data_IF_736694670170
#
_entry.id   IF_736694670170
#
_cell.length_a   1.000
_cell.length_b   1.000
_cell.length_c   1.000
_cell.angle_alpha   90.00
_cell.angle_beta   90.00
_cell.angle_gamma   90.00
#
_symmetry.space_group_name_H-M   'P 1'
#
loop_
_entity.id
_entity.type
_entity.pdbx_description
1 polymer ?
#
# COMPACT_ATOMS: atom_id res chain seq x y z
N UNK A 1 10.40 -4.49 6.42
CA UNK A 1 11.14 -4.49 5.21
C UNK A 1 10.13 -5.47 4.72
N UNK A 2 9.77 -7.11 4.95
CA UNK A 2 8.82 -7.53 4.08
C UNK A 2 7.88 -7.11 3.26
N UNK A 3 6.76 -6.17 4.27
CA UNK A 3 5.74 -5.46 2.80
C UNK A 3 6.41 -4.42 1.85
N UNK A 4 7.37 -3.68 2.23
CA UNK A 4 8.32 -3.09 1.47
C UNK A 4 8.87 -3.30 0.27
N UNK A 5 9.14 -4.67 0.56
CA UNK A 5 9.88 -5.46 -0.40
C UNK A 5 8.50 -5.80 -1.30
N UNK A 6 7.96 -6.48 -0.81
CA UNK A 6 6.69 -6.52 -2.32
C UNK A 6 5.98 -5.78 -2.79
N UNK A 7 6.27 -4.28 -2.18
CA UNK A 7 5.45 -2.91 -2.58
C UNK A 7 6.79 -3.25 -3.63
N UNK A 8 7.77 -2.76 -3.43
CA UNK A 8 9.15 -2.09 -4.71
C UNK A 8 9.09 -3.32 -5.55
N UNK A 9 8.95 -4.98 -5.32
CA UNK A 9 8.89 -5.47 -6.34
C UNK A 9 8.28 -5.62 -7.13
N UNK A 10 6.40 -5.64 -6.59
CA UNK A 10 5.33 -5.16 -7.71
C UNK A 10 5.41 -4.20 -8.51
N UNK A 11 6.02 -3.04 -8.04
CA UNK A 11 6.13 -1.58 -8.54
C UNK A 11 7.71 -1.67 -9.28
N UNK A 12 8.10 -2.61 -9.64
CA UNK A 12 9.26 -2.82 -10.86
C UNK A 12 8.36 -3.60 -11.61
N UNK A 13 7.68 -4.39 -10.98
CA UNK A 13 7.03 -5.34 -12.31
C UNK A 13 6.38 -5.03 -12.96
N UNK A 14 5.56 -3.91 -12.08
CA UNK A 14 4.72 -2.90 -13.12
C UNK A 14 5.30 -2.21 -14.11
N UNK A 15 6.35 -1.73 -13.51
CA UNK A 15 7.48 -0.95 -14.77
C UNK A 15 7.94 -1.33 -15.76
N UNK A 16 8.35 -2.27 -15.64
CA UNK A 16 8.96 -3.16 -16.82
C UNK A 16 7.72 -3.75 -17.60
N UNK A 17 6.69 -4.20 -17.16
CA UNK A 17 5.65 -4.72 -17.60
C UNK A 17 5.36 -3.85 -18.84
N UNK A 18 4.79 -2.06 -17.78
CA UNK A 18 4.43 -1.73 -18.95
C UNK A 18 5.73 -0.84 -19.70
N UNK A 19 6.65 -1.46 -19.74
CA UNK A 19 7.66 -0.93 -21.18
C UNK A 19 7.91 -1.78 -22.06
N UNK A 20 7.36 -3.51 -21.83
CA UNK A 20 7.04 -4.48 -22.37
C UNK A 20 5.68 -4.34 -23.51
N UNK A 21 4.86 -4.03 -23.08
CA UNK A 21 3.14 -3.62 -23.28
C UNK A 21 2.83 -2.52 -24.31
N UNK A 22 4.25 -1.25 -23.75
CA UNK A 22 3.61 -0.25 -24.12
C UNK A 22 2.44 0.48 -23.83
N UNK A 23 1.63 0.03 -22.53
CA UNK A 23 0.82 0.72 -22.06
C UNK A 23 0.81 0.71 -20.83
N UNK A 24 0.24 1.32 -19.90
CA UNK A 24 0.36 2.08 -18.44
C UNK A 24 -0.31 0.13 -17.91
N UNK A 25 0.78 -0.23 -16.67
CA UNK A 25 0.03 -1.41 -16.00
C UNK A 25 -0.36 -1.17 -14.42
N UNK A 26 -0.95 -1.69 -14.06
CA UNK A 26 -1.27 -1.68 -12.65
C UNK A 26 -1.02 -2.60 -11.40
N UNK A 27 -1.25 -2.47 -10.66
CA UNK A 27 -1.22 -3.74 -9.48
C UNK A 27 -2.03 -3.56 -8.40
N UNK A 28 -2.80 -4.47 -7.95
CA UNK A 28 -3.35 -4.99 -6.83
C UNK A 28 -2.84 -5.96 -5.47
N UNK A 29 -3.22 -4.87 -4.42
CA UNK A 29 -1.65 -5.93 -3.19
C UNK A 29 -2.90 -5.57 -2.15
N UNK A 30 -3.15 -6.82 -1.38
CA UNK A 30 -4.17 -6.59 -0.50
C UNK A 30 -3.49 -7.43 0.94
N UNK A 31 -3.88 -6.98 2.08
CA UNK A 31 -3.68 -7.57 3.35
C UNK A 31 -4.82 -7.39 4.60
N UNK A 32 -4.24 -8.62 5.63
CA UNK A 32 -5.02 -7.64 6.52
C UNK A 32 -4.80 -6.79 7.58
N UNK A 33 -5.71 -5.85 8.27
CA UNK A 33 -5.16 -4.77 8.77
C UNK A 33 -3.95 -5.37 9.90
N UNK A 34 -3.28 -4.15 9.93
CA UNK A 34 -1.79 -4.06 11.00
C UNK A 34 -0.85 -4.52 10.24
N UNK A 35 -0.74 -4.69 9.11
CA UNK A 35 0.12 -5.50 8.16
C UNK A 35 1.49 -4.40 7.71
N UNK A 36 1.48 -3.47 8.29
CA UNK A 36 2.18 -2.09 7.91
C UNK A 36 2.23 -1.50 6.70
N UNK A 37 1.40 -1.74 5.77
CA UNK A 37 1.17 -1.01 4.65
C UNK A 37 1.39 0.42 4.37
N UNK A 38 0.84 1.09 5.15
CA UNK A 38 0.56 2.43 5.05
C UNK A 38 1.94 2.71 5.23
N UNK A 39 2.58 2.28 6.40
CA UNK A 39 4.06 2.59 7.15
C UNK A 39 5.10 2.52 5.41
N UNK A 40 4.94 1.24 5.25
CA UNK A 40 6.02 1.23 4.16
C UNK A 40 5.69 1.56 2.61
N UNK A 41 4.60 1.95 2.78
CA UNK A 41 3.89 2.76 1.10
C UNK A 41 4.80 4.13 1.77
N UNK A 42 4.47 5.17 2.61
CA UNK A 42 5.03 6.15 3.15
C UNK A 42 6.64 6.40 3.11
N UNK A 43 7.53 5.16 3.56
CA UNK A 43 8.78 5.07 3.53
C UNK A 43 9.22 4.87 1.93
N UNK A 44 8.52 4.21 1.15
CA UNK A 44 8.93 4.16 -0.46
C UNK A 44 8.76 5.39 -0.93
N UNK A 45 7.94 6.06 -0.74
CA UNK A 45 7.42 6.97 -1.27
C UNK A 45 8.59 8.27 -1.36
N UNK A 46 8.78 8.26 0.00
CA UNK A 46 10.02 9.34 0.57
C UNK A 46 11.11 9.42 0.15
N UNK A 47 11.85 7.83 -0.26
CA UNK A 47 12.93 7.17 -0.73
C UNK A 47 13.12 7.36 -2.32
N UNK A 48 11.71 7.56 -2.80
CA UNK A 48 11.63 7.73 -4.23
C UNK A 48 11.30 9.31 -5.15
N UNK A 49 11.54 9.47 -6.15
CA UNK A 49 11.51 10.93 -6.78
C UNK A 49 10.00 10.59 -7.58
N UNK A 50 9.47 9.14 -7.65
CA UNK A 50 8.45 8.62 -8.71
C UNK A 50 7.77 7.92 -8.32
N UNK A 51 7.65 7.88 -7.05
CA UNK A 51 6.67 7.10 -5.88
C UNK A 51 6.16 7.72 -4.94
N UNK A 52 4.67 8.20 -5.50
CA UNK A 52 3.61 9.12 -4.56
C UNK A 52 2.41 8.25 -3.76
N UNK A 53 2.79 8.76 -2.37
CA UNK A 53 1.58 7.91 -1.80
C UNK A 53 0.21 8.65 -1.76
N UNK A 54 -0.90 8.29 -1.69
CA UNK A 54 -2.00 8.80 -1.63
C UNK A 54 -3.46 7.97 -1.14
N UNK A 55 -3.68 8.78 0.15
CA UNK A 55 -4.46 7.56 0.99
C UNK A 55 -5.87 8.53 0.60
N UNK A 56 -6.52 7.59 0.30
CA UNK A 56 -8.07 7.82 -0.35
C UNK A 56 -9.01 7.62 1.30
N UNK A 57 -9.55 9.25 1.68
CA UNK A 57 -9.91 9.30 2.17
C UNK A 57 -11.78 8.40 2.31
N UNK A 58 -11.94 7.84 4.01
CA UNK A 58 -13.39 8.08 4.04
C UNK A 58 -14.93 8.88 3.28
N UNK A 59 -15.70 8.41 3.23
CA UNK A 59 -16.98 9.06 2.29
C UNK A 59 -16.98 8.98 1.13
N UNK A 60 -17.47 9.98 0.61
CA UNK A 60 -17.75 10.08 -0.82
C UNK A 60 -16.72 11.32 -1.48
N UNK A 61 -15.96 10.88 -2.23
CA UNK A 61 -14.96 11.06 -3.06
C UNK A 61 -15.09 11.99 -4.40
N UNK A 62 -15.32 12.97 -4.51
CA UNK A 62 -15.64 13.57 -5.92
C UNK A 62 -13.91 13.73 -7.08
N UNK A 63 -14.26 14.11 -8.03
CA UNK A 63 -13.34 14.15 -9.07
C UNK A 63 -12.17 15.24 -8.50
N UNK A 64 -12.76 16.53 -7.90
CA UNK A 64 -12.00 17.57 -8.17
C UNK A 64 -11.44 17.14 -6.61
N UNK A 65 -11.44 16.66 -5.91
CA UNK A 65 -11.01 15.94 -3.96
C UNK A 65 -9.90 14.65 -4.78
N UNK A 66 -10.12 13.99 -6.00
CA UNK A 66 -8.95 13.04 -6.46
C UNK A 66 -7.68 14.22 -7.32
N UNK A 67 -7.96 14.87 -7.84
CA UNK A 67 -7.04 15.80 -8.10
C UNK A 67 -6.20 16.67 -7.25
N UNK A 68 -7.19 16.96 -6.37
CA UNK A 68 -5.85 17.66 -5.12
C UNK A 68 -5.66 16.86 -4.17
N UNK A 69 -5.82 15.32 -3.80
CA UNK A 69 -4.97 14.69 -3.60
C UNK A 69 -3.58 13.95 -4.12
N UNK A 70 -4.20 14.09 -5.69
CA UNK A 70 -2.87 13.44 -6.48
C UNK A 70 -1.78 14.61 -6.35
N UNK A 71 -1.99 16.01 -6.80
CA UNK A 71 -1.51 17.54 -6.89
C UNK A 71 -0.84 17.02 -5.31
N UNK A 72 -1.50 16.81 -4.20
CA UNK A 72 -0.77 17.59 -3.10
C UNK A 72 0.36 16.32 -2.75
N UNK A 73 0.05 14.82 -3.23
CA UNK A 73 1.21 13.86 -3.10
C UNK A 73 2.68 14.11 -4.52
N UNK A 74 1.87 14.60 -5.21
CA UNK A 74 3.00 15.49 -6.58
C UNK A 74 3.84 16.49 -5.67
N UNK A 75 3.40 17.13 -4.49
CA UNK A 75 3.61 18.75 -4.37
C UNK A 75 3.84 20.00 -5.21
N UNK A 76 2.28 19.75 -6.27
CA UNK A 76 2.71 20.53 -7.43
C UNK A 76 1.25 21.69 -6.52
N UNK A 77 0.87 22.71 -7.54
CA UNK A 77 0.13 23.63 -6.79
C UNK A 77 -1.65 22.95 -6.88
N UNK A 78 -2.26 23.15 -5.96
CA UNK A 78 -3.75 22.80 -6.20
C UNK A 78 -4.42 24.35 -6.80
N UNK A 79 -5.48 24.10 -7.88
CA UNK A 79 -5.92 25.37 -8.21
C UNK A 79 -7.82 25.30 -8.08
N UNK A 80 -8.82 26.37 -7.87
CA UNK A 80 -9.96 26.24 -8.30
C UNK A 80 -10.62 25.34 -8.43
N UNK A 81 -10.38 25.31 -9.92
CA UNK A 81 -10.92 24.37 -11.11
C UNK A 81 -10.14 22.89 -10.43
N UNK A 82 -10.70 21.73 -10.86
CA UNK A 82 -10.38 20.71 -10.90
C UNK A 82 -9.58 20.42 -12.26
N UNK A 83 -9.79 21.25 -13.37
CA UNK A 83 -9.48 21.17 -14.85
C UNK A 83 -7.86 21.83 -14.79
N UNK A 84 -7.69 23.36 -13.83
CA UNK A 84 -6.76 23.97 -13.73
C UNK A 84 -5.97 23.23 -12.52
N UNK A 85 -6.16 22.43 -11.82
CA UNK A 85 -5.31 21.60 -11.20
C UNK A 85 -5.46 20.51 -11.63
N UNK A 86 -5.43 19.95 -12.55
CA UNK A 86 -5.51 19.08 -13.51
C UNK A 86 -3.89 19.41 -14.89
N UNK A 87 -4.26 20.68 -15.37
CA UNK A 87 -2.83 21.14 -15.64
C UNK A 87 -1.60 21.45 -15.12
N UNK A 88 -1.85 22.05 -13.90
CA UNK A 88 -0.80 22.20 -12.74
C UNK A 88 -0.13 20.66 -12.59
N UNK A 89 -1.10 19.64 -12.72
CA UNK A 89 -0.26 18.19 -12.51
C UNK A 89 0.61 17.63 -13.92
N UNK A 90 -0.38 18.10 -14.35
CA UNK A 90 0.36 17.73 -16.32
C UNK A 90 1.56 18.72 -16.31
N UNK A 91 1.78 19.96 -16.06
CA UNK A 91 2.93 21.07 -16.11
C UNK A 91 4.27 19.97 -15.21
N UNK A 92 3.36 20.01 -13.70
CA UNK A 92 4.51 19.28 -12.56
C UNK A 92 5.35 18.32 -13.77
N UNK A 93 4.40 17.12 -14.22
CA UNK A 93 5.17 15.53 -14.65
C UNK A 93 6.20 16.16 -15.59
N UNK A 94 5.94 16.70 -17.00
CA UNK A 94 6.25 17.17 -17.89
C UNK A 94 7.54 17.58 -17.77
N UNK A 95 7.49 18.96 -16.85
CA UNK A 95 8.65 19.74 -16.30
C UNK A 95 9.87 18.55 -15.74
N UNK A 96 9.57 17.77 -15.25
CA UNK A 96 10.44 16.97 -14.56
C UNK A 96 10.80 15.69 -14.89
N UNK A 97 9.85 15.58 -16.24
CA UNK A 97 10.02 14.04 -16.65
C UNK A 97 9.71 12.72 -15.81
N UNK A 98 8.43 12.99 -15.01
CA UNK A 98 8.66 11.42 -13.90
C UNK A 98 7.74 10.95 -14.39
N UNK A 99 7.84 9.60 -14.62
CA UNK A 99 6.93 8.46 -14.89
C UNK A 99 6.05 8.08 -13.30
N UNK A 100 5.04 8.67 -12.80
CA UNK A 100 4.35 8.59 -11.79
C UNK A 100 4.33 7.32 -11.35
N UNK A 101 4.47 6.60 -10.40
CA UNK A 101 3.80 5.59 -9.93
C UNK A 101 3.04 6.03 -8.32
N UNK A 102 1.25 5.69 -8.74
CA UNK A 102 0.53 6.75 -7.17
C UNK A 102 0.08 5.10 -6.68
N UNK A 103 0.63 4.83 -5.75
CA UNK A 103 0.25 3.67 -4.47
C UNK A 103 -0.63 4.55 -3.45
N UNK A 104 -2.05 4.41 -3.81
CA UNK A 104 -3.83 4.65 -3.73
C UNK A 104 -3.57 3.87 -2.45
N UNK A 105 -3.41 4.26 -1.01
CA UNK A 105 -3.99 3.42 0.00
C UNK A 105 -5.49 3.46 0.36
N UNK A 106 -6.08 2.39 0.61
CA UNK A 106 -7.63 2.29 1.29
C UNK A 106 -8.26 2.17 -0.29
N UNK A 107 -7.56 1.33 -0.89
CA UNK A 107 -8.29 1.40 -2.59
C UNK A 107 -9.51 1.04 -2.73
N UNK A 108 -9.58 -0.14 -2.07
CA UNK A 108 -11.17 -0.72 -2.22
C UNK A 108 -12.12 0.39 -1.63
N UNK A 109 -12.11 1.79 -1.05
CA UNK A 109 -13.52 2.91 -1.09
C UNK A 109 -14.01 3.32 -2.41
N UNK A 110 -13.01 2.95 -3.15
CA UNK A 110 -13.16 3.72 -5.01
C UNK A 110 -13.71 2.70 -5.71
N UNK A 111 -13.12 1.76 -5.60
CA UNK A 111 -13.49 0.86 -6.14
C UNK A 111 -15.36 0.73 -6.43
N UNK A 112 -16.27 1.23 -6.29
CA UNK A 112 -17.41 1.19 -6.29
C UNK A 112 -17.94 2.50 -6.81
N UNK A 113 -17.06 2.91 -6.93
CA UNK A 113 -17.12 4.63 -7.80
C UNK A 113 -16.85 4.64 -9.08
N UNK A 114 -17.22 4.05 -10.50
CA UNK A 114 -17.26 4.79 -11.73
C UNK A 114 -16.62 5.74 -12.20
N UNK A 115 -17.01 6.79 -11.47
CA UNK A 115 -16.43 8.09 -12.09
C UNK A 115 -14.70 8.70 -11.43
N UNK A 116 -14.81 7.80 -10.59
CA UNK A 116 -13.38 7.91 -10.35
C UNK A 116 -12.23 7.04 -10.88
N UNK A 117 -13.15 5.82 -11.25
CA UNK A 117 -12.18 4.76 -11.94
C UNK A 117 -11.61 5.32 -13.56
N UNK A 118 -12.67 5.95 -14.20
CA UNK A 118 -12.46 6.52 -15.30
C UNK A 118 -11.73 7.14 -15.46
N UNK A 119 -11.72 8.77 -13.98
CA UNK A 119 -10.44 9.48 -14.27
C UNK A 119 -9.72 8.82 -14.05
N UNK A 120 -8.87 7.77 -13.03
CA UNK A 120 -7.74 7.20 -13.34
C UNK A 120 -7.00 6.55 -14.70
N UNK A 121 -8.23 5.73 -15.04
CA UNK A 121 -7.80 4.98 -16.38
C UNK A 121 -7.81 6.07 -17.73
N UNK A 122 -8.15 7.55 -17.35
CA UNK A 122 -8.43 8.76 -18.37
C UNK A 122 -7.11 8.98 -18.18
N UNK A 123 -6.42 9.39 -16.59
CA UNK A 123 -5.09 10.06 -16.44
C UNK A 123 -3.81 8.68 -16.99
N UNK A 124 -4.17 7.22 -16.66
CA UNK A 124 -3.76 6.52 -17.24
C UNK A 124 -3.09 7.03 -18.57
N UNK A 125 -3.82 6.99 -19.36
CA UNK A 125 -4.07 7.12 -20.74
C UNK A 125 -3.34 8.04 -21.54
N UNK A 126 -3.07 9.34 -21.12
CA UNK A 126 -2.62 10.28 -21.59
C UNK A 126 -1.27 9.85 -21.74
N UNK A 127 -0.95 10.06 -22.71
CA UNK A 127 0.76 9.53 -23.07
C UNK A 127 1.75 10.32 -22.49
N UNK A 128 1.51 11.49 -22.20
CA UNK A 128 2.23 12.35 -21.27
C UNK A 128 2.35 12.33 -19.73
N UNK A 129 1.51 11.63 -19.30
CA UNK A 129 1.09 11.28 -18.19
C UNK A 129 1.55 9.60 -17.88
N UNK A 130 0.78 8.69 -18.49
CA UNK A 130 1.03 7.51 -18.27
C UNK A 130 1.03 6.98 -17.06
N UNK A 131 0.15 7.66 -16.19
CA UNK A 131 -0.13 7.36 -14.27
C UNK A 131 0.01 5.56 -14.39
N UNK A 132 0.77 5.11 -12.97
CA UNK A 132 0.83 3.61 -12.91
C UNK A 132 0.18 3.87 -11.48
N UNK A 133 -0.72 2.93 -11.33
CA UNK A 133 -1.28 2.50 -9.76
C UNK A 133 -0.97 1.17 -9.07
N UNK A 134 -0.84 1.46 -7.73
CA UNK A 134 -1.23 0.64 -6.89
C UNK A 134 -2.23 0.86 -6.14
N UNK A 135 -2.82 -0.14 -6.29
CA UNK A 135 -4.13 -0.58 -5.32
C UNK A 135 -3.96 -0.86 -4.22
N UNK A 136 -3.74 -0.31 -2.83
CA UNK A 136 -3.55 -0.83 -2.15
C UNK A 136 -5.00 -0.96 -0.50
N UNK A 137 -5.12 -2.16 -0.74
CA UNK A 137 -6.88 -2.34 -0.04
C UNK A 137 -6.35 -3.45 1.56
N UNK A 138 -7.58 -3.16 1.74
CA UNK A 138 -7.87 -4.87 2.77
C UNK A 138 -8.42 -6.49 2.37
N UNK A 139 -8.46 -6.99 2.42
CA UNK A 139 -8.68 -8.55 2.22
C UNK A 139 -10.47 -8.36 1.43
N UNK A 140 -10.15 -7.52 1.23
CA UNK A 140 -11.90 -7.44 0.54
C UNK A 140 -11.68 -6.76 -0.78
N UNK A 141 -10.69 -6.21 -1.00
CA UNK A 141 -10.03 -5.27 -2.39
C UNK A 141 -9.71 -6.78 -3.09
N UNK A 142 -9.66 -8.03 -3.47
CA UNK A 142 -9.33 -8.97 -4.34
C UNK A 142 -11.28 -9.19 -5.08
N UNK A 143 -12.40 -9.13 -3.79
CA UNK A 143 -13.75 -9.57 -3.79
C UNK A 143 -14.58 -8.04 -4.93
N UNK A 144 -13.81 -6.83 -4.31
CA UNK A 144 -14.52 -5.91 -5.10
C UNK A 144 -14.05 -5.65 -6.34
N UNK A 145 -12.75 -6.00 -7.13
CA UNK A 145 -12.40 -5.84 -8.02
C UNK A 145 -13.25 -6.85 -9.20
N UNK A 146 -13.95 -7.90 -8.98
CA UNK A 146 -14.80 -8.58 -9.08
C UNK A 146 -16.06 -8.51 -8.79
N UNK A 147 -16.61 -7.99 -8.36
CA UNK A 147 -17.99 -7.50 -8.14
C UNK A 147 -18.18 -6.30 -8.81
N UNK A 148 -17.15 -5.23 -9.00
CA UNK A 148 -17.05 -4.14 -9.56
C UNK A 148 -16.77 -3.66 -11.20
N UNK A 149 -17.08 -4.75 -12.00
CA UNK A 149 -15.77 -5.02 -13.12
C UNK A 149 -16.00 -3.58 -14.05
N UNK A 150 -14.80 -3.13 -13.79
CA UNK A 150 -14.46 -1.29 -14.80
C UNK A 150 -12.69 -2.33 -15.66
N UNK A 151 -12.89 -1.87 -17.02
CA UNK A 151 -11.62 -1.59 -18.04
C UNK A 151 -10.65 -1.49 -16.86
N UNK A 152 -10.19 -0.39 -16.07
CA UNK A 152 -9.01 0.00 -15.63
C UNK A 152 -8.48 -1.26 -14.96
N UNK A 153 -9.66 -2.59 -14.20
CA UNK A 153 -9.20 -3.43 -13.84
C UNK A 153 -8.50 -4.67 -15.07
N UNK A 154 -8.70 -4.39 -16.24
CA UNK A 154 -7.94 -5.62 -17.31
C UNK A 154 -6.61 -5.52 -17.23
N UNK A 155 -5.84 -4.20 -16.98
CA UNK A 155 -4.97 -3.46 -16.98
C UNK A 155 -4.14 -3.71 -15.32
N UNK A 156 -4.93 -4.68 -14.76
CA UNK A 156 -4.19 -4.93 -13.15
C UNK A 156 -3.83 -6.74 -13.41
N UNK A 157 -2.25 -6.25 -13.68
CA UNK A 157 -1.92 -7.70 -14.10
C UNK A 157 -0.95 -7.92 -13.16
N UNK A 158 -0.55 -7.29 -11.86
CA UNK A 158 0.14 -7.46 -10.77
C UNK A 158 -0.94 -8.06 -9.92
N UNK A 159 -1.56 -9.02 -8.99
CA UNK A 159 -2.50 -9.44 -7.96
C UNK A 159 -1.70 -10.47 -6.97
N UNK A 160 -1.56 -9.83 -5.51
CA UNK A 160 -1.27 -10.51 -4.61
C UNK A 160 -1.38 -9.99 -3.46
N UNK A 161 -1.41 -10.97 -2.38
CA UNK A 161 -1.86 -10.84 -0.91
C UNK A 161 -0.49 -10.61 -0.65
N UNK A 162 -0.58 -9.91 0.06
CA UNK A 162 0.63 -9.37 1.43
C UNK A 162 0.72 -10.54 2.71
N UNK A 163 1.11 -11.51 2.65
CA UNK A 163 1.08 -12.54 4.20
C UNK A 163 1.84 -11.38 4.74
N UNK A 164 0.88 -11.34 6.12
CA UNK A 164 1.53 -10.03 7.03
C UNK A 164 2.59 -10.40 7.82
N UNK A 165 2.73 -12.05 8.10
CA UNK A 165 3.67 -12.79 8.59
C UNK A 165 5.10 -13.35 8.09
N UNK A 166 5.94 -13.01 8.07
CA UNK A 166 7.25 -14.00 7.64
C UNK A 166 8.20 -13.54 8.54
N UNK A 167 8.52 -14.95 8.82
CA UNK A 167 10.18 -14.86 9.50
C UNK A 167 11.09 -13.94 10.08
N UNK A 168 11.51 -13.06 8.14
CA UNK A 168 12.35 -12.01 8.65
C UNK A 168 11.74 -10.44 9.18
N UNK A 169 11.02 -10.70 9.01
CA UNK A 169 9.56 -9.35 9.68
C UNK A 169 10.19 -9.45 11.04
N UNK A 170 9.81 -10.80 12.02
CA UNK A 170 9.74 -11.02 13.18
C UNK A 170 11.32 -11.23 13.86
N UNK A 171 12.08 -11.38 13.30
CA UNK A 171 13.61 -11.06 13.19
C UNK A 171 14.23 -9.78 13.70
N UNK A 172 13.80 -8.92 12.42
CA UNK A 172 14.00 -7.59 12.75
C UNK A 172 13.43 -6.74 14.11
N UNK A 173 11.85 -7.17 14.46
CA UNK A 173 11.29 -6.65 15.36
C UNK A 173 11.73 -7.38 16.36
N UNK A 174 12.68 -8.20 17.10
CA UNK A 174 13.17 -8.98 17.93
C UNK A 174 14.42 -8.87 18.33
N UNK A 175 14.69 -7.91 17.60
CA UNK A 175 16.23 -7.96 17.84
C UNK A 175 16.19 -7.22 19.60
N UNK A 176 17.52 -8.15 19.85
CA UNK A 176 17.86 -7.91 21.39
C UNK A 176 16.86 -8.26 22.03
N UNK A 177 16.24 -8.96 22.31
CA UNK A 177 15.02 -10.12 22.77
C UNK A 177 15.32 -11.54 22.54
N UNK A 178 15.87 -11.94 23.64
CA UNK A 178 15.37 -13.07 23.57
C UNK A 178 14.69 -14.31 22.89
N UNK A 179 14.29 -14.89 21.90
CA UNK A 179 13.26 -15.14 21.23
C UNK A 179 13.42 -16.54 20.55
N UNK A 180 12.71 -17.44 20.58
CA UNK A 180 12.48 -18.48 19.50
C UNK A 180 11.16 -18.22 18.23
N UNK A 181 12.01 -17.46 17.32
CA UNK A 181 11.06 -17.11 16.14
C UNK A 181 10.23 -17.98 15.35
N UNK A 182 10.72 -19.04 15.85
CA UNK A 182 10.13 -20.73 15.16
C UNK A 182 8.71 -20.91 15.84
N UNK A 183 8.70 -20.54 17.03
CA UNK A 183 7.61 -20.40 17.68
C UNK A 183 6.77 -19.40 17.66
N UNK A 184 7.11 -18.38 17.88
CA UNK A 184 6.36 -16.82 18.03
C UNK A 184 5.84 -16.76 16.54
N UNK A 185 6.43 -17.22 15.22
CA UNK A 185 5.84 -17.35 14.14
C UNK A 185 4.69 -18.22 13.98
N UNK A 186 4.65 -19.51 14.46
CA UNK A 186 3.87 -20.23 14.04
C UNK A 186 2.77 -20.42 15.51
N UNK A 187 3.06 -19.91 16.28
CA UNK A 187 1.77 -18.77 17.06
C UNK A 187 1.00 -17.31 16.71
N UNK A 188 1.49 -17.17 16.14
CA UNK A 188 1.05 -16.13 15.66
C UNK A 188 0.47 -16.48 13.97
N UNK A 189 0.79 -17.24 13.48
CA UNK A 189 -0.08 -17.97 12.26
C UNK A 189 -1.45 -18.30 13.10
N UNK A 190 -1.24 -19.10 14.20
CA UNK A 190 -2.35 -19.98 14.56
C UNK A 190 -3.47 -18.87 15.34
N UNK A 191 -2.71 -18.07 15.91
CA UNK A 191 -3.70 -16.84 16.38
C UNK A 191 -4.34 -15.73 15.85
N UNK A 192 -3.95 -15.80 13.95
CA UNK A 192 -3.78 -14.83 13.32
C UNK A 192 -3.76 -13.87 13.98
N UNK A 193 -2.40 -13.65 14.42
CA UNK A 193 -2.06 -11.87 14.76
C UNK A 193 -1.35 -11.69 13.42
N UNK A 194 -1.43 -9.88 13.75
CA UNK A 194 -0.90 -9.00 12.24
C UNK A 194 0.62 -8.95 12.78
N UNK A 195 1.46 -8.35 11.85
CA UNK A 195 2.34 -7.42 12.21
C UNK A 195 2.49 -6.60 13.55
N UNK A 196 1.43 -5.59 13.76
CA UNK A 196 1.11 -4.78 14.80
C UNK A 196 1.03 -5.96 15.98
N UNK A 197 0.33 -6.36 15.81
CA UNK A 197 0.21 -7.25 17.26
C UNK A 197 1.49 -8.13 18.17
N UNK A 198 2.49 -8.64 16.53
CA UNK A 198 3.85 -8.93 16.92
C UNK A 198 4.37 -7.38 17.51
N UNK A 199 4.74 -6.57 17.08
CA UNK A 199 4.94 -5.21 17.65
C UNK A 199 4.47 -4.64 18.78
N UNK A 200 3.60 -4.82 19.24
CA UNK A 200 2.86 -5.06 20.14
C UNK A 200 3.67 -5.65 21.38
N UNK A 201 3.16 -7.10 21.33
CA UNK A 201 3.62 -8.51 22.37
C UNK A 201 5.74 -8.03 22.15
N UNK A 202 6.65 -7.62 21.30
CA UNK A 202 7.73 -7.57 21.75
C UNK A 202 8.30 -6.22 21.92
N UNK A 203 7.20 -5.08 22.14
CA UNK A 203 7.45 -3.75 22.99
C UNK A 203 6.98 -4.66 24.22
N UNK A 204 6.07 -5.19 24.75
CA UNK A 204 5.84 -5.59 25.80
C UNK A 204 7.09 -6.28 26.63
N UNK A 205 7.41 -7.28 25.79
CA UNK A 205 8.66 -8.17 26.22
C UNK A 205 9.89 -7.32 26.57
N UNK A 206 10.11 -6.24 25.46
CA UNK A 206 11.03 -4.85 25.73
C UNK A 206 11.06 -4.08 27.42
N UNK A 207 9.82 -3.93 27.33
CA UNK A 207 9.86 -2.92 29.00
C UNK A 207 9.87 -3.98 29.92
N UNK A 208 9.28 -5.09 29.86
CA UNK A 208 9.52 -5.86 30.85
C UNK A 208 10.79 -6.87 31.05
N UNK A 209 11.54 -6.71 30.26
CA UNK A 209 12.72 -7.58 30.22
C UNK A 209 12.80 -9.47 30.22
N UNK A 210 11.65 -9.59 29.24
CA UNK A 210 10.78 -11.11 29.42
C UNK A 210 11.67 -11.82 28.03
N UNK A 211 12.06 -13.07 28.45
CA UNK A 211 12.11 -13.26 27.29
C UNK A 211 10.29 -13.69 26.24
N UNK A 212 10.76 -14.16 25.06
CA UNK A 212 9.97 -14.78 24.17
C UNK A 212 9.83 -15.85 23.79
N UNK A 213 9.84 -16.70 24.86
CA UNK A 213 9.75 -18.15 24.19
C UNK A 213 8.90 -19.09 25.13
N UNK A 214 8.36 -20.01 24.64
CA UNK A 214 7.29 -20.92 25.12
C UNK A 214 6.33 -20.64 25.87
N UNK A 215 5.78 -20.91 27.07
CA UNK A 215 4.79 -19.78 27.47
C UNK A 215 4.80 -18.24 27.91
N UNK A 216 5.58 -18.40 28.05
CA UNK A 216 6.03 -16.21 28.16
C UNK A 216 5.42 -15.68 27.05
N UNK A 217 4.89 -16.22 25.61
CA UNK A 217 4.70 -15.52 24.35
C UNK A 217 3.08 -15.08 25.06
N UNK A 218 2.39 -16.18 25.18
CA UNK A 218 1.15 -16.50 25.29
C UNK A 218 0.89 -15.42 26.44
N UNK A 219 1.72 -15.23 27.45
CA UNK A 219 1.33 -14.84 29.17
C UNK A 219 1.32 -13.22 28.78
N UNK A 220 2.53 -13.01 27.93
CA UNK A 220 2.90 -11.26 27.66
C UNK A 220 1.67 -11.12 25.95
N UNK A 221 1.36 -11.78 25.18
CA UNK A 221 0.58 -11.08 24.57
C UNK A 221 -1.04 -11.12 25.20
N UNK A 222 -1.60 -11.48 26.34
CA UNK A 222 -2.59 -11.62 27.27
C UNK A 222 -2.11 -10.24 27.87
N UNK A 223 -0.99 -9.98 28.27
CA UNK A 223 -1.02 -8.80 29.11
C UNK A 223 -0.99 -7.32 28.27
N UNK A 224 -0.89 -7.34 26.48
CA UNK A 224 -1.27 -6.13 25.72
C UNK A 224 -2.96 -6.52 25.35
N UNK A 225 -3.58 -7.42 25.86
CA UNK A 225 -5.17 -7.33 25.35
C UNK A 225 -5.06 -8.64 23.81
N UNK A 226 -4.39 -9.65 23.97
CA UNK A 226 -4.15 -10.34 22.71
C UNK A 226 -4.46 -11.86 22.88
#
# INVERSE_FOLDING_TARGET
MHVENILKQSITSIKNLSNVVNSPVHCALWSKWGTGKTFSSLKIAKESEDIFYVKIPDGDIKVGRLYKLIASSLGCGIRFTYEGTLEMIKYHILSKRIKAVFVLDEAQRILKKEHILNELKDLSEIPELSFQYVFLGDLTLPKMLKIFPHSIHERILVKKEINPIEKSSLEELTKNIEVDIDELTHIAKIKGWSTLHCNYITSAAKVSKSSLVGKNIEKIAKGVGL
#
